data_IF_361736791662
#
_entry.id   IF_361736791662
#
_cell.length_a   1.000
_cell.length_b   1.000
_cell.length_c   1.000
_cell.angle_alpha   90.00
_cell.angle_beta   90.00
_cell.angle_gamma   90.00
#
_symmetry.space_group_name_H-M   'P 1'
#
loop_
_entity.id
_entity.type
_entity.pdbx_description
1 polymer ?
#
# COMPACT_ATOMS: atom_id res chain seq x y z
N UNK A 1 31.21 -24.87 1.14
CA UNK A 1 30.01 -24.57 2.17
C UNK A 1 28.85 -23.45 1.79
N UNK A 2 28.66 -23.10 0.13
CA UNK A 2 27.65 -23.04 -0.48
C UNK A 2 26.49 -24.28 -0.94
N UNK A 3 26.74 -25.21 -1.06
CA UNK A 3 25.45 -26.42 -1.22
C UNK A 3 25.02 -26.95 0.08
N UNK A 4 25.94 -26.64 1.42
CA UNK A 4 26.04 -27.29 2.64
C UNK A 4 24.44 -26.46 3.30
N UNK A 5 24.84 -25.05 3.05
CA UNK A 5 23.72 -23.87 3.24
C UNK A 5 22.18 -24.00 2.41
N UNK A 6 22.77 -24.53 1.30
CA UNK A 6 21.83 -24.47 0.11
C UNK A 6 20.98 -26.20 0.58
N UNK A 7 21.38 -27.12 1.21
CA UNK A 7 20.79 -28.25 1.85
C UNK A 7 20.09 -28.05 3.12
N UNK A 8 21.01 -27.42 3.66
CA UNK A 8 20.51 -26.87 5.22
C UNK A 8 18.88 -25.82 5.42
N UNK A 9 18.61 -25.39 4.05
CA UNK A 9 17.76 -24.41 3.70
C UNK A 9 16.54 -25.10 3.24
N UNK A 10 16.53 -26.38 2.32
CA UNK A 10 15.45 -27.14 1.98
C UNK A 10 15.10 -28.11 2.99
N UNK A 11 16.17 -28.32 4.15
CA UNK A 11 15.03 -28.81 5.16
C UNK A 11 15.03 -28.22 6.48
N UNK A 12 14.62 -26.94 6.09
CA UNK A 12 13.66 -26.41 7.18
C UNK A 12 12.74 -25.61 6.41
N UNK A 13 12.03 -25.85 5.48
CA UNK A 13 10.75 -25.36 4.52
C UNK A 13 10.54 -26.71 4.42
N UNK A 14 9.17 -27.00 4.85
CA UNK A 14 8.32 -28.13 4.68
C UNK A 14 7.54 -27.80 3.37
N UNK A 15 7.35 -26.46 2.71
CA UNK A 15 7.28 -26.18 1.29
C UNK A 15 8.16 -25.33 0.80
N UNK A 16 8.53 -25.34 -0.48
CA UNK A 16 9.43 -24.30 -1.50
C UNK A 16 8.44 -23.58 -2.42
N UNK A 17 8.19 -22.45 -2.36
CA UNK A 17 7.10 -21.36 -3.28
C UNK A 17 7.70 -21.35 -4.17
N UNK A 18 8.88 -21.62 -4.65
CA UNK A 18 9.21 -21.75 -5.96
C UNK A 18 8.91 -23.05 -6.97
N UNK A 19 8.77 -23.96 -6.58
CA UNK A 19 8.48 -25.69 -6.89
C UNK A 19 7.35 -25.16 -8.07
N UNK A 20 6.25 -24.79 -7.77
CA UNK A 20 5.12 -24.63 -8.57
C UNK A 20 4.44 -22.85 -8.70
N UNK A 21 4.10 -22.62 -10.11
CA UNK A 21 3.66 -21.43 -10.05
C UNK A 21 2.18 -21.05 -9.71
N UNK A 22 1.78 -20.46 -9.73
CA UNK A 22 0.24 -19.58 -8.77
C UNK A 22 -0.48 -20.51 -9.68
N UNK A 23 -1.30 -20.95 -9.07
CA UNK A 23 -2.63 -21.66 -10.01
C UNK A 23 -3.38 -20.33 -10.73
N UNK A 24 -3.62 -20.39 -12.22
CA UNK A 24 -4.70 -19.77 -12.38
C UNK A 24 -5.32 -20.03 -13.37
N UNK A 25 -5.55 -21.39 -13.20
CA UNK A 25 -6.50 -22.15 -14.11
C UNK A 25 -7.56 -22.73 -12.98
N UNK A 26 -8.77 -23.55 -13.64
CA UNK A 26 -9.62 -24.29 -12.89
C UNK A 26 -10.79 -22.92 -12.08
N UNK A 27 -10.80 -23.32 -10.91
CA UNK A 27 -11.31 -22.47 -9.62
C UNK A 27 -10.57 -20.78 -10.00
N UNK A 28 -9.16 -20.63 -10.29
CA UNK A 28 -8.90 -19.41 -10.42
C UNK A 28 -8.57 -19.18 -11.78
N UNK A 29 -9.12 -19.58 -12.78
CA UNK A 29 -9.42 -18.86 -14.02
C UNK A 29 -9.76 -17.69 -14.10
N UNK A 30 -9.08 -17.17 -14.77
CA UNK A 30 -9.23 -15.13 -14.94
C UNK A 30 -10.53 -15.03 -15.43
N UNK A 31 -11.68 -14.30 -14.63
CA UNK A 31 -12.77 -13.91 -15.05
C UNK A 31 -12.82 -12.34 -14.93
N UNK A 32 -13.48 -11.59 -16.11
CA UNK A 32 -13.17 -10.07 -15.85
C UNK A 32 -14.35 -9.76 -15.65
N UNK A 33 -13.83 -8.65 -14.17
CA UNK A 33 -15.17 -8.37 -13.76
C UNK A 33 -16.31 -7.57 -14.31
N UNK A 34 -17.51 -7.89 -13.78
CA UNK A 34 -19.04 -7.40 -14.15
C UNK A 34 -19.47 -6.44 -13.59
N UNK A 35 -19.32 -4.99 -14.33
CA UNK A 35 -19.42 -3.64 -13.07
C UNK A 35 -21.09 -3.51 -13.50
N UNK A 36 -21.57 -3.67 -14.59
CA UNK A 36 -23.25 -4.00 -14.52
C UNK A 36 -23.89 -4.68 -13.37
N UNK A 37 -23.17 -5.95 -12.62
CA UNK A 37 -23.47 -6.49 -11.76
C UNK A 37 -23.25 -5.94 -10.48
N UNK A 38 -21.99 -4.75 -10.36
CA UNK A 38 -21.56 -4.20 -9.08
C UNK A 38 -20.32 -4.52 -8.28
N UNK A 39 -19.33 -5.29 -9.18
CA UNK A 39 -18.06 -6.12 -9.22
C UNK A 39 -16.96 -4.67 -8.55
N UNK A 40 -16.40 -5.23 -7.88
CA UNK A 40 -15.29 -3.68 -7.56
C UNK A 40 -14.20 -4.08 -8.23
N UNK A 41 -13.52 -3.03 -8.48
CA UNK A 41 -11.95 -2.78 -8.83
C UNK A 41 -11.52 -1.47 -8.37
N UNK A 42 -10.67 -1.31 -7.98
CA UNK A 42 -9.56 -0.21 -7.54
C UNK A 42 -8.52 0.44 -7.67
N UNK A 43 -7.64 0.45 -6.75
CA UNK A 43 -6.43 1.72 -7.29
C UNK A 43 -5.49 0.71 -7.40
N UNK A 44 -5.72 -0.41 -6.35
CA UNK A 44 -4.79 -1.45 -6.02
C UNK A 44 -4.72 -2.66 -7.32
N UNK A 45 -3.50 -2.75 -8.25
CA UNK A 45 -3.48 -3.91 -8.87
C UNK A 45 -3.03 -5.29 -8.52
N UNK A 46 -2.95 -5.54 -7.64
CA UNK A 46 -2.77 -7.06 -7.05
C UNK A 46 -4.10 -7.58 -6.55
N UNK A 47 -4.80 -6.60 -5.57
CA UNK A 47 -5.94 -6.64 -5.32
C UNK A 47 -7.07 -7.11 -6.51
N UNK A 48 -6.86 -6.33 -7.21
CA UNK A 48 -8.16 -6.09 -8.91
C UNK A 48 -7.51 -7.41 -9.08
N UNK A 49 -6.23 -8.21 -9.48
CA UNK A 49 -5.54 -9.60 -10.17
C UNK A 49 -6.31 -10.58 -9.36
N UNK A 50 -5.96 -10.84 -7.87
CA UNK A 50 -7.01 -11.63 -6.81
C UNK A 50 -8.35 -11.73 -6.76
N UNK A 51 -8.98 -10.75 -7.14
CA UNK A 51 -10.44 -11.02 -7.66
C UNK A 51 -11.01 -11.89 -8.54
N UNK A 52 -9.83 -10.83 -9.59
CA UNK A 52 -10.69 -11.60 -11.19
C UNK A 52 -9.91 -13.08 -11.33
N UNK A 53 -9.14 -13.13 -10.20
CA UNK A 53 -8.67 -14.97 -9.88
C UNK A 53 -9.32 -15.49 -9.28
N UNK A 54 -10.30 -15.15 -8.24
CA UNK A 54 -11.21 -15.59 -7.22
C UNK A 54 -10.27 -16.20 -6.11
N UNK A 55 -9.13 -15.43 -5.87
CA UNK A 55 -8.67 -16.01 -4.67
C UNK A 55 -8.90 -15.30 -3.40
N UNK A 56 -9.89 -13.87 -3.84
CA UNK A 56 -10.71 -13.37 -2.78
C UNK A 56 -12.07 -13.08 -3.70
N UNK A 57 -12.92 -13.13 -3.13
CA UNK A 57 -14.19 -12.34 -3.60
C UNK A 57 -14.49 -11.69 -4.47
N UNK A 58 -15.28 -12.42 -5.74
CA UNK A 58 -14.99 -11.65 -7.23
C UNK A 58 -15.95 -10.50 -7.51
N UNK A 59 -16.44 -10.16 -6.50
CA UNK A 59 -17.36 -8.74 -6.87
C UNK A 59 -16.22 -8.05 -5.76
N UNK A 60 -15.18 -8.14 -5.07
CA UNK A 60 -14.39 -7.16 -4.43
C UNK A 60 -14.66 -6.36 -3.72
N UNK A 61 -15.63 -7.54 -2.69
CA UNK A 61 -15.67 -6.88 -1.44
C UNK A 61 -14.95 -8.24 -0.72
N UNK A 62 -13.41 -7.54 -0.10
CA UNK A 62 -12.26 -8.40 0.62
C UNK A 62 -12.87 -8.79 2.15
N UNK A 63 -13.17 -9.91 2.10
CA UNK A 63 -12.76 -10.59 3.79
C UNK A 63 -11.79 -9.62 4.67
N UNK A 64 -11.38 -9.42 5.83
CA UNK A 64 -10.35 -9.36 6.68
C UNK A 64 -9.56 -10.20 6.66
N UNK A 65 -9.73 -12.02 6.44
CA UNK A 65 -9.02 -13.01 6.93
C UNK A 65 -9.00 -13.47 5.79
N UNK A 66 -9.85 -13.26 4.43
CA UNK A 66 -10.26 -13.59 3.46
C UNK A 66 -8.46 -12.67 2.59
N UNK A 67 -8.56 -11.42 2.51
CA UNK A 67 -7.32 -10.84 2.07
C UNK A 67 -5.54 -11.44 2.72
N UNK A 68 -5.94 -11.45 4.00
CA UNK A 68 -4.50 -11.81 4.44
C UNK A 68 -3.91 -12.79 4.18
N UNK A 69 -5.03 -14.22 4.23
CA UNK A 69 -4.77 -15.48 3.41
C UNK A 69 -4.33 -15.41 1.89
N UNK A 70 -4.64 -14.68 1.52
CA UNK A 70 -5.34 -14.60 -0.37
C UNK A 70 -3.84 -14.24 -0.61
N UNK A 71 -3.51 -12.72 0.18
CA UNK A 71 -2.41 -11.95 -0.54
C UNK A 71 -0.56 -12.83 0.25
N UNK A 72 -1.16 -13.47 1.25
CA UNK A 72 0.26 -13.73 1.54
C UNK A 72 0.22 -14.98 0.95
N UNK A 73 -0.75 -15.91 0.21
CA UNK A 73 -0.40 -17.42 -0.31
C UNK A 73 -0.53 -17.17 -1.37
N UNK A 74 -0.77 -15.97 -2.16
CA UNK A 74 -0.24 -15.53 -3.76
C UNK A 74 0.98 -14.82 -3.62
N UNK A 75 0.96 -13.88 -2.86
CA UNK A 75 2.12 -13.26 -3.36
C UNK A 75 2.92 -12.96 -2.70
N UNK A 76 2.74 -13.99 -1.54
CA UNK A 76 4.10 -13.73 -0.42
C UNK A 76 4.31 -12.29 0.57
N UNK A 77 3.68 -11.55 0.40
CA UNK A 77 3.76 -10.31 1.57
C UNK A 77 3.70 -11.20 3.20
N UNK A 78 4.49 -11.00 3.54
CA UNK A 78 4.78 -11.34 5.08
C UNK A 78 3.26 -10.91 6.22
N UNK A 79 3.00 -12.21 7.10
CA UNK A 79 2.11 -11.41 7.98
C UNK A 79 1.83 -10.78 8.64
N UNK A 80 2.73 -9.98 8.67
CA UNK A 80 3.16 -8.75 9.45
C UNK A 80 2.76 -7.47 8.62
N UNK A 81 2.89 -7.45 7.35
CA UNK A 81 2.53 -6.34 6.43
C UNK A 81 1.54 -6.45 6.03
N UNK A 82 0.80 -7.47 5.69
CA UNK A 82 -0.51 -7.76 5.01
C UNK A 82 -1.54 -7.08 6.52
N UNK A 83 -1.28 -7.96 7.20
CA UNK A 83 -1.86 -7.65 9.08
C UNK A 83 -2.88 -6.14 9.06
N UNK A 84 -1.42 -5.60 8.57
CA UNK A 84 -1.01 -4.13 9.06
C UNK A 84 -1.77 -3.22 7.58
N UNK A 85 -1.98 -3.43 6.38
CA UNK A 85 -2.54 -3.15 5.02
C UNK A 85 -4.09 -3.66 5.45
N UNK A 86 -4.47 -4.89 5.78
CA UNK A 86 -5.82 -4.91 6.10
C UNK A 86 -6.59 -4.52 7.33
N UNK A 87 -6.16 -4.33 8.28
CA UNK A 87 -6.43 -3.61 9.07
C UNK A 87 -6.82 -1.89 8.96
N UNK A 88 -5.64 -1.47 8.07
CA UNK A 88 -5.55 -0.21 7.49
C UNK A 88 -7.08 -0.05 6.72
N UNK A 89 -7.34 -1.22 5.51
CA UNK A 89 -8.48 -1.02 4.69
C UNK A 89 -9.83 -1.22 5.77
N UNK A 90 -9.81 -1.99 6.27
CA UNK A 90 -11.23 -3.09 7.08
C UNK A 90 -11.84 -1.15 8.16
N UNK A 91 -10.72 -0.95 8.82
CA UNK A 91 -10.99 0.25 9.85
C UNK A 91 -11.63 1.56 9.15
N UNK A 92 -10.76 1.89 7.65
CA UNK A 92 -10.70 3.17 7.58
C UNK A 92 -11.66 3.47 6.33
N UNK A 93 -12.00 2.33 5.50
CA UNK A 93 -12.57 2.30 4.18
C UNK A 93 -13.68 1.02 4.17
N UNK A 94 -13.64 0.10 5.03
CA UNK A 94 -14.28 -0.69 5.29
C UNK A 94 -15.04 -0.42 6.28
N UNK A 95 -15.69 -1.86 6.54
CA UNK A 95 -16.93 -2.34 7.99
C UNK A 95 -16.56 -3.14 9.01
N UNK A 96 -15.55 -2.68 9.89
CA UNK A 96 -14.97 -3.09 11.29
C UNK A 96 -15.91 -4.20 12.03
N UNK A 97 -17.03 -2.93 12.23
CA UNK A 97 -18.47 -4.03 13.20
C UNK A 97 -18.89 -5.49 12.32
N UNK A 98 -18.72 -5.30 11.20
CA UNK A 98 -19.49 -6.16 10.70
C UNK A 98 -19.25 -7.38 11.23
N UNK A 99 -20.77 -9.12 11.11
CA UNK A 99 -20.49 -9.87 11.01
C UNK A 99 -19.26 -10.86 10.22
N UNK A 100 -18.70 -10.12 9.05
CA UNK A 100 -17.89 -10.68 8.16
C UNK A 100 -16.89 -9.51 7.53
N UNK A 101 -16.20 -9.20 8.90
CA UNK A 101 -15.48 -7.32 8.68
C UNK A 101 -14.46 -7.70 7.25
N UNK A 102 -14.81 -6.75 6.47
CA UNK A 102 -14.36 -6.34 5.27
C UNK A 102 -14.04 -5.08 4.59
N UNK A 103 -13.56 -4.98 3.57
CA UNK A 103 -13.88 -3.27 3.03
C UNK A 103 -13.57 -3.94 1.16
N UNK A 104 -14.56 -2.63 0.15
CA UNK A 104 -14.56 -2.67 -0.72
C UNK A 104 -12.96 -2.27 -1.80
N UNK A 105 -12.80 -3.57 -2.37
CA UNK A 105 -11.05 -3.03 -3.05
C UNK A 105 -11.37 -2.04 -4.06
N UNK A 106 -12.38 -1.48 -4.24
CA UNK A 106 -13.31 -0.21 -5.38
C UNK A 106 -13.85 1.15 -4.54
N UNK A 107 -14.65 1.17 -4.88
CA UNK A 107 -15.99 1.98 -4.45
C UNK A 107 -16.53 1.84 -3.52
N UNK A 108 -17.71 2.64 -2.82
CA UNK A 108 -19.26 2.07 -2.25
C UNK A 108 -19.71 1.28 -2.96
N UNK A 109 -19.67 0.35 -2.10
CA UNK A 109 -20.76 -0.89 -2.53
C UNK A 109 -21.79 -1.90 -1.12
N UNK A 110 -23.26 -1.68 -1.43
CA UNK A 110 -24.08 -1.94 -0.45
C UNK A 110 -23.29 -3.55 -0.06
N UNK A 111 -23.09 -4.38 -0.62
CA UNK A 111 -22.18 -5.10 -0.21
C UNK A 111 -21.82 -5.84 0.83
N UNK A 112 -20.16 -4.48 0.85
CA UNK A 112 -19.31 -3.88 2.04
C UNK A 112 -20.40 -3.07 3.07
N UNK A 113 -21.76 -3.21 3.24
CA UNK A 113 -22.81 -2.73 4.50
C UNK A 113 -23.27 -3.43 4.67
N UNK A 114 -23.21 -4.20 6.15
CA UNK A 114 -23.35 -5.41 6.92
C UNK A 114 -25.59 -5.10 6.98
N UNK A 115 -25.85 -6.43 7.23
CA UNK A 115 -27.62 -6.34 7.05
C UNK A 115 -27.36 -5.56 8.58
N UNK A 116 -26.92 -5.40 9.75
CA UNK A 116 -27.40 -4.75 10.81
C UNK A 116 -27.20 -3.53 10.65
N UNK A 117 -26.48 -2.53 9.66
CA UNK A 117 -26.55 -1.09 9.28
C UNK A 117 -25.83 -0.50 10.12
N UNK A 118 -24.49 -1.16 9.89
CA UNK A 118 -23.10 -0.44 10.48
C UNK A 118 -23.34 0.54 12.11
N UNK A 119 -24.30 -0.39 13.04
CA UNK A 119 -25.24 -0.32 14.45
C UNK A 119 -25.80 1.25 13.49
N UNK A 120 -26.34 1.35 13.09
CA UNK A 120 -27.18 2.60 13.03
C UNK A 120 -26.42 3.97 12.56
N UNK A 121 -25.32 3.31 12.06
CA UNK A 121 -24.73 4.56 11.04
C UNK A 121 -23.60 5.47 11.80
N UNK A 122 -23.10 5.12 13.03
CA UNK A 122 -22.37 5.72 13.98
C UNK A 122 -20.99 5.45 13.66
N UNK A 123 -20.70 4.27 12.43
CA UNK A 123 -19.10 4.43 11.89
C UNK A 123 -18.97 4.94 10.59
N UNK A 124 -20.01 5.84 9.96
CA UNK A 124 -19.87 6.28 9.04
C UNK A 124 -20.17 5.03 7.78
N UNK A 125 -20.60 5.65 6.12
CA UNK A 125 -20.48 4.58 5.43
C UNK A 125 -19.20 3.80 4.96
N UNK A 126 -19.22 2.45 4.90
CA UNK A 126 -17.86 2.09 4.27
C UNK A 126 -17.71 2.69 2.95
N UNK A 127 -16.52 3.36 2.42
CA UNK A 127 -16.38 3.90 1.30
C UNK A 127 -15.80 3.44 0.07
N UNK A 128 -14.61 2.01 0.68
CA UNK A 128 -13.81 1.65 -0.24
C UNK A 128 -12.56 2.29 -0.63
N UNK A 129 -11.42 1.42 -1.19
CA UNK A 129 -10.28 2.33 -1.37
C UNK A 129 -10.55 3.37 -2.28
N UNK A 130 -11.74 3.78 -3.59
CA UNK A 130 -11.43 4.72 -3.91
C UNK A 130 -11.77 5.99 -3.26
N UNK A 131 -11.69 6.00 -2.03
CA UNK A 131 -12.44 6.71 -1.70
C UNK A 131 -11.08 7.07 -0.18
N UNK A 132 -10.07 6.31 -0.01
CA UNK A 132 -9.32 6.28 0.83
C UNK A 132 -7.83 7.34 0.78
N UNK A 133 -8.49 8.43 0.03
CA UNK A 133 -7.20 9.42 0.20
C UNK A 133 -7.05 10.18 1.56
N UNK A 134 -5.56 10.30 1.39
CA UNK A 134 -4.92 10.63 2.87
C UNK A 134 -5.00 9.38 3.46
N UNK A 135 -5.30 8.19 3.68
CA UNK A 135 -5.45 7.11 4.20
C UNK A 135 -4.74 5.89 4.19
N UNK A 136 -5.30 5.28 2.87
CA UNK A 136 -4.08 4.57 2.07
C UNK A 136 -3.86 4.73 0.77
N UNK A 137 -5.00 5.46 0.07
CA UNK A 137 -4.69 6.33 -1.42
C UNK A 137 -3.59 7.55 -0.83
N UNK A 138 -3.14 7.55 -1.86
CA UNK A 138 -1.91 8.78 -1.79
C UNK A 138 -1.69 9.62 -2.98
N UNK A 139 -1.57 10.80 -3.38
CA UNK A 139 -1.36 11.73 -4.37
C UNK A 139 0.73 11.09 -4.89
N UNK A 140 1.27 11.43 -6.34
CA UNK A 140 1.92 10.97 -6.18
C UNK A 140 2.26 9.25 -6.50
N UNK A 141 1.08 8.50 -7.27
CA UNK A 141 0.76 7.50 -7.24
C UNK A 141 1.96 7.03 -8.43
N UNK A 142 2.37 5.51 -8.91
CA UNK A 142 3.11 5.05 -10.07
C UNK A 142 2.46 5.40 -11.00
N UNK A 143 0.76 5.21 -11.21
CA UNK A 143 0.28 5.10 -12.43
C UNK A 143 -0.79 5.23 -12.47
N UNK A 144 -1.56 6.08 -11.07
CA UNK A 144 -2.77 6.70 -11.22
C UNK A 144 -2.90 8.42 -11.01
N UNK A 145 -3.08 9.22 -11.02
CA UNK A 145 -3.84 10.55 -11.34
C UNK A 145 -3.76 11.10 -9.46
N UNK A 146 -3.22 12.26 -8.95
CA UNK A 146 -3.43 12.68 -7.71
C UNK A 146 -5.20 13.08 -7.86
N UNK A 147 -5.87 13.28 -6.85
CA UNK A 147 -7.68 12.98 -6.43
C UNK A 147 -7.21 14.46 -6.78
N UNK A 148 -6.99 15.48 -6.29
CA UNK A 148 -6.76 16.96 -6.43
C UNK A 148 -6.83 17.43 -7.69
N UNK A 149 -6.18 16.59 -8.70
CA UNK A 149 -5.68 17.17 -10.04
C UNK A 149 -6.89 16.86 -10.87
N UNK A 150 -7.60 15.75 -11.26
CA UNK A 150 -8.66 14.70 -11.47
C UNK A 150 -9.56 14.63 -11.56
N UNK A 151 -9.91 14.03 -10.04
CA UNK A 151 -11.03 13.62 -9.12
C UNK A 151 -11.14 12.08 -9.41
N UNK A 152 -10.31 11.64 -9.96
CA UNK A 152 -9.87 10.19 -10.25
C UNK A 152 -8.81 9.54 -9.87
N UNK A 153 -8.42 9.32 -8.43
CA UNK A 153 -7.04 8.56 -8.40
C UNK A 153 -7.19 6.70 -8.16
N UNK A 154 -8.24 6.82 -8.93
CA UNK A 154 -8.20 5.15 -8.80
C UNK A 154 -7.88 4.45 -10.11
N UNK A 155 -8.99 4.82 -11.04
CA UNK A 155 -8.38 4.89 -12.96
C UNK A 155 -7.08 5.00 -13.19
N UNK A 156 -6.34 3.75 -13.85
CA UNK A 156 -4.69 3.99 -14.25
C UNK A 156 -4.70 5.13 -15.30
N UNK A 157 -3.80 5.66 -15.15
CA UNK A 157 -3.82 6.88 -16.15
C UNK A 157 -2.60 6.13 -17.25
N UNK A 158 -2.77 6.25 -18.69
CA UNK A 158 -2.02 5.75 -19.30
C UNK A 158 -0.66 6.22 -20.22
N UNK A 159 -0.67 7.45 -19.66
CA UNK A 159 0.85 8.28 -19.74
C UNK A 159 1.66 7.70 -18.59
N UNK A 160 1.04 8.09 -17.53
CA UNK A 160 1.69 7.72 -16.16
C UNK A 160 2.13 6.24 -16.17
N UNK A 161 1.61 5.27 -17.03
CA UNK A 161 1.65 3.92 -17.07
C UNK A 161 2.91 4.01 -18.31
N UNK A 162 2.62 4.70 -18.80
CA UNK A 162 4.08 4.64 -20.18
C UNK A 162 5.54 5.26 -19.38
N UNK A 163 5.40 5.82 -18.67
CA UNK A 163 6.78 6.73 -18.01
C UNK A 163 6.97 5.41 -16.94
N UNK A 164 6.26 4.98 -16.46
CA UNK A 164 6.71 3.97 -15.59
C UNK A 164 7.59 2.48 -16.17
N UNK A 165 6.34 2.15 -17.75
CA UNK A 165 7.13 1.13 -18.30
C UNK A 165 8.41 1.30 -19.14
N UNK A 166 8.52 2.79 -19.41
CA UNK A 166 9.69 3.37 -19.80
C UNK A 166 10.80 3.84 -19.30
N UNK A 167 10.45 3.57 -18.24
CA UNK A 167 11.45 4.17 -17.08
C UNK A 167 13.17 3.39 -17.30
N UNK A 168 13.10 2.35 -18.38
CA UNK A 168 14.27 1.22 -18.33
C UNK A 168 14.19 1.08 -19.67
N UNK A 169 15.44 1.08 -20.72
CA UNK A 169 15.17 0.74 -21.94
C UNK A 169 15.49 -0.63 -21.93
N UNK A 170 16.06 -1.40 -21.01
CA UNK A 170 16.13 -3.17 -20.94
C UNK A 170 14.40 -3.51 -20.92
N UNK A 171 14.27 -4.88 -21.19
CA UNK A 171 12.72 -5.10 -21.03
C UNK A 171 12.80 -5.06 -19.44
N UNK A 172 13.55 -5.33 -18.71
CA UNK A 172 13.28 -5.72 -17.18
C UNK A 172 13.33 -4.20 -16.54
N UNK A 173 12.30 -4.06 -15.43
CA UNK A 173 12.68 -2.86 -14.45
C UNK A 173 12.86 -3.21 -13.25
N UNK A 174 14.13 -2.48 -12.86
CA UNK A 174 14.73 -2.93 -11.64
C UNK A 174 14.51 -2.05 -10.60
N UNK A 175 14.76 -2.89 -9.65
CA UNK A 175 14.29 -1.76 -8.05
C UNK A 175 14.83 -0.41 -8.48
N UNK A 176 16.17 -0.07 -8.72
CA UNK A 176 16.70 1.49 -9.43
C UNK A 176 15.83 2.43 -10.33
N UNK A 177 15.30 1.74 -11.37
CA UNK A 177 14.43 2.26 -12.17
C UNK A 177 13.28 2.33 -11.55
N UNK A 178 12.97 1.76 -10.54
CA UNK A 178 11.64 2.11 -9.76
C UNK A 178 11.57 3.42 -8.86
N UNK A 179 12.73 3.21 -8.44
CA UNK A 179 13.09 4.19 -7.43
C UNK A 179 13.13 5.70 -7.97
N UNK A 180 13.99 5.57 -9.63
CA UNK A 180 13.97 6.68 -9.97
C UNK A 180 12.67 7.13 -10.48
N UNK A 181 11.84 6.53 -10.84
CA UNK A 181 10.46 6.72 -11.42
C UNK A 181 9.46 7.39 -10.14
N UNK A 182 9.66 6.94 -9.03
CA UNK A 182 9.16 7.41 -7.68
C UNK A 182 10.08 8.73 -7.64
N UNK A 183 11.20 8.63 -7.60
CA UNK A 183 11.78 10.19 -7.09
C UNK A 183 10.76 11.20 -8.58
N UNK A 184 10.54 10.90 -9.59
CA UNK A 184 10.43 11.99 -10.80
C UNK A 184 8.94 12.25 -10.50
N UNK A 185 8.21 10.96 -10.00
CA UNK A 185 6.90 11.49 -9.96
C UNK A 185 6.55 12.12 -8.61
N UNK A 186 7.01 12.15 -7.47
CA UNK A 186 7.42 13.22 -6.57
C UNK A 186 7.06 14.74 -7.19
N UNK A 187 8.42 14.89 -7.65
CA UNK A 187 8.03 16.33 -8.13
C UNK A 187 7.02 16.35 -9.57
N UNK A 188 7.00 15.61 -9.91
CA UNK A 188 5.34 16.08 -10.92
C UNK A 188 4.30 16.13 -10.27
N UNK A 189 3.86 15.68 -9.14
CA UNK A 189 2.94 16.12 -8.36
C UNK A 189 3.23 17.72 -7.77
N UNK A 190 4.41 17.65 -7.55
CA UNK A 190 4.74 19.32 -6.80
C UNK A 190 4.54 20.65 -7.75
N UNK A 191 4.79 19.56 -8.91
CA UNK A 191 4.53 20.95 -10.24
C UNK A 191 2.93 21.06 -10.83
N UNK A 192 1.93 19.43 -10.39
CA UNK A 192 0.75 19.70 -11.11
C UNK A 192 -0.41 19.89 -10.30
N UNK A 193 0.10 19.65 -9.11
CA UNK A 193 -1.13 19.45 -7.56
C UNK A 193 -0.70 20.41 -6.64
N UNK A 194 -2.05 22.06 -6.70
CA UNK A 194 -1.94 22.78 -5.81
C UNK A 194 -1.64 22.65 -4.41
N UNK A 195 -2.84 21.27 -3.94
CA UNK A 195 -2.92 20.20 -3.09
C UNK A 195 -2.27 19.19 -2.87
N UNK A 196 -1.03 19.14 -3.49
CA UNK A 196 -0.02 17.72 -3.18
C UNK A 196 -0.19 17.77 -1.94
N UNK A 197 -0.34 16.60 -0.91
CA UNK A 197 -0.04 16.20 0.10
C UNK A 197 0.66 14.75 0.21
N UNK A 198 2.09 14.49 1.33
CA UNK A 198 2.87 13.76 0.97
C UNK A 198 2.94 13.83 2.96
N UNK A 199 1.71 13.02 3.17
CA UNK A 199 1.76 12.89 4.62
C UNK A 199 3.15 11.43 4.73
N UNK A 200 3.37 11.65 6.52
CA UNK A 200 4.09 10.90 7.25
C UNK A 200 3.75 9.40 7.19
N UNK A 201 2.75 8.76 6.88
CA UNK A 201 2.25 7.41 6.90
C UNK A 201 2.42 7.74 4.99
N UNK A 202 0.90 8.53 4.66
CA UNK A 202 0.37 8.31 3.26
C UNK A 202 1.76 8.40 2.04
N UNK A 203 2.41 9.20 2.13
CA UNK A 203 3.45 9.84 1.40
C UNK A 203 4.69 9.01 1.77
N UNK A 204 5.68 9.37 2.60
CA UNK A 204 6.60 8.72 2.80
C UNK A 204 6.64 7.07 3.06
N UNK A 205 5.63 6.94 3.38
CA UNK A 205 5.37 5.36 3.62
C UNK A 205 4.47 4.46 2.46
N UNK A 206 3.32 5.01 2.76
CA UNK A 206 2.66 4.06 2.01
C UNK A 206 2.53 3.99 0.63
N UNK A 207 2.51 4.97 0.10
CA UNK A 207 2.90 5.24 -1.35
C UNK A 207 4.45 4.51 -1.75
N UNK A 208 5.76 4.88 -1.09
CA UNK A 208 6.38 4.70 -1.56
C UNK A 208 6.68 3.01 -1.13
N UNK A 209 5.72 2.23 -0.18
CA UNK A 209 5.26 0.69 -0.41
C UNK A 209 4.89 0.45 -1.54
N UNK A 210 4.42 0.84 -1.94
CA UNK A 210 3.25 0.67 -3.36
C UNK A 210 4.21 0.33 -4.50
N UNK A 211 4.93 1.45 -4.69
CA UNK A 211 6.14 1.49 -5.36
C UNK A 211 7.22 0.01 -5.02
N UNK A 212 7.45 -0.33 -3.63
CA UNK A 212 8.33 -1.33 -3.57
C UNK A 212 7.94 -2.84 -3.75
N UNK A 213 6.07 -2.80 -3.91
CA UNK A 213 5.32 -3.99 -3.77
C UNK A 213 5.79 -4.05 -5.56
N UNK A 214 5.56 -3.52 -6.40
CA UNK A 214 6.03 -3.30 -7.77
C UNK A 214 6.99 -4.46 -8.38
N UNK A 215 7.97 -3.73 -7.72
CA UNK A 215 9.32 -4.51 -7.89
C UNK A 215 9.30 -5.85 -7.48
N UNK A 216 8.77 -5.39 -6.04
CA UNK A 216 9.60 -6.87 -4.88
C UNK A 216 8.46 -7.63 -5.04
N UNK A 217 7.35 -8.12 -5.39
CA UNK A 217 6.38 -9.03 -4.75
C UNK A 217 5.48 -8.96 -6.24
N UNK A 218 5.27 -8.33 -7.46
CA UNK A 218 4.56 -8.14 -8.60
C UNK A 218 5.90 -8.93 -9.60
N UNK A 219 6.89 -8.99 -9.23
CA UNK A 219 7.57 -9.85 -10.31
C UNK A 219 8.35 -10.93 -10.30
N UNK A 220 7.55 -11.78 -11.48
CA UNK A 220 7.99 -13.48 -11.72
C UNK A 220 9.34 -13.39 -10.76
N UNK A 221 9.29 -14.85 -10.08
CA UNK A 221 10.38 -15.13 -9.00
C UNK A 221 10.88 -16.25 -9.64
N UNK A 222 12.16 -16.36 -9.75
CA UNK A 222 13.00 -17.25 -10.23
C UNK A 222 14.36 -18.04 -9.16
N UNK A 223 14.72 -18.46 -9.35
CA UNK A 223 15.89 -19.23 -8.77
C UNK A 223 17.17 -18.36 -8.64
N UNK A 224 17.00 -17.78 -9.76
CA UNK A 224 17.97 -16.56 -9.55
C UNK A 224 18.01 -15.32 -8.88
N UNK A 225 16.57 -14.97 -9.08
CA UNK A 225 16.20 -13.87 -8.45
C UNK A 225 15.02 -13.93 -7.61
N UNK A 226 14.68 -14.55 -6.20
CA UNK A 226 14.08 -15.39 -5.25
C UNK A 226 13.59 -14.28 -4.92
N UNK A 227 13.95 -13.00 -4.61
CA UNK A 227 13.60 -11.91 -3.95
C UNK A 227 12.73 -10.77 -4.68
N UNK A 228 12.50 -11.06 -6.28
CA UNK A 228 12.31 -9.80 -7.22
C UNK A 228 13.64 -8.76 -7.73
N UNK A 229 12.84 -7.67 -8.06
CA UNK A 229 13.77 -6.57 -8.13
C UNK A 229 13.98 -6.68 -9.69
N UNK A 230 13.42 -7.57 -10.55
CA UNK A 230 13.32 -8.18 -12.07
C UNK A 230 11.98 -8.22 -12.82
N UNK A 231 11.23 -6.95 -12.48
CA UNK A 231 9.99 -7.03 -12.87
C UNK A 231 10.14 -6.69 -14.86
N UNK A 232 9.62 -7.81 -15.21
CA UNK A 232 9.86 -7.85 -17.06
C UNK A 232 8.37 -6.75 -17.10
N UNK A 233 8.68 -6.73 -18.38
CA UNK A 233 7.64 -5.33 -19.34
C UNK A 233 6.07 -6.08 -19.45
N UNK A 234 6.13 -7.23 -19.86
CA UNK A 234 4.91 -8.40 -20.07
C UNK A 234 4.31 -8.60 -18.61
N UNK A 235 4.88 -8.78 -17.11
CA UNK A 235 4.31 -9.02 -15.70
C UNK A 235 3.45 -7.69 -15.37
N UNK A 236 4.44 -6.46 -15.72
CA UNK A 236 4.33 -4.95 -15.68
C UNK A 236 3.07 -5.25 -16.12
N UNK A 237 2.65 -5.63 -17.57
CA UNK A 237 1.71 -4.73 -18.34
C UNK A 237 0.54 -5.47 -18.18
N UNK A 238 0.32 -7.11 -17.17
CA UNK A 238 -0.56 -7.86 -16.87
C UNK A 238 -1.05 -7.63 -16.05
N UNK A 239 -0.68 -6.94 -14.14
CA UNK A 239 -0.63 -7.21 -13.87
C UNK A 239 -1.38 -5.04 -13.50
N UNK A 240 -1.27 -4.43 -14.21
CA UNK A 240 -1.76 -3.27 -14.83
C UNK A 240 -2.85 -3.25 -16.00
N UNK A 241 -3.16 -4.20 -16.15
CA UNK A 241 -3.67 -4.70 -17.47
C UNK A 241 -3.96 -3.98 -18.34
N UNK A 242 -3.08 -3.82 -19.03
CA UNK A 242 -2.19 -3.41 -20.34
C UNK A 242 -2.50 -5.11 -20.87
N UNK A 243 -2.44 -4.48 -22.64
CA UNK A 243 -2.54 -5.80 -23.33
C UNK A 243 -2.04 -5.02 -24.81
N UNK A 244 -1.11 -5.83 -25.35
CA UNK A 244 -1.10 -5.39 -26.78
C UNK A 244 -1.97 -5.75 -27.94
N UNK A 245 -2.47 -4.96 -28.44
CA UNK A 245 -3.62 -4.88 -29.57
C UNK A 245 -2.90 -4.02 -30.80
N UNK A 246 -2.81 -5.26 -31.84
CA UNK A 246 -2.35 -4.29 -32.82
C UNK A 246 -0.97 -3.28 -33.18
N UNK A 247 -0.08 -3.84 -32.19
CA UNK A 247 1.41 -2.96 -31.80
C UNK A 247 1.41 -2.14 -30.72
N UNK A 248 0.01 -2.01 -30.46
CA UNK A 248 -0.30 -0.49 -29.48
C UNK A 248 -0.77 -1.55 -27.92
N UNK A 249 -0.63 -0.69 -27.01
CA UNK A 249 -0.64 -1.00 -25.59
C UNK A 249 -1.71 -0.04 -24.79
N UNK A 250 -2.48 -1.11 -25.03
CA UNK A 250 -4.59 -0.72 -24.61
C UNK A 250 -4.19 -1.04 -23.23
N UNK A 251 -4.86 -0.35 -22.31
CA UNK A 251 -5.33 -0.35 -21.04
C UNK A 251 -7.08 -0.70 -20.90
N UNK A 252 -7.17 -2.13 -20.13
CA UNK A 252 -8.59 -2.46 -20.32
C UNK A 252 -8.85 -2.75 -18.64
N UNK A 253 -9.50 -1.29 -18.35
CA UNK A 253 -10.27 -0.95 -16.80
C UNK A 253 -10.39 -2.41 -15.94
N UNK A 254 -9.90 -2.92 -15.35
CA UNK A 254 -10.19 -3.88 -13.87
C UNK A 254 -9.95 -5.43 -14.56
N UNK A 255 -9.38 -5.69 -15.84
CA UNK A 255 -8.44 -6.76 -16.31
C UNK A 255 -7.14 -6.74 -15.69
N UNK A 256 -7.29 -7.06 -14.64
CA UNK A 256 -5.84 -6.72 -13.81
C UNK A 256 -5.43 -8.93 -13.75
N UNK A 257 -4.37 -8.98 -14.46
CA UNK A 257 -4.09 -10.29 -14.21
C UNK A 257 -2.93 -11.29 -13.91
N UNK A 258 -2.95 -12.32 -13.25
CA UNK A 258 -1.60 -12.77 -12.73
C UNK A 258 -0.98 -13.62 -13.59
N UNK A 259 -0.23 -13.58 -14.44
CA UNK A 259 0.03 -14.16 -15.74
C UNK A 259 0.44 -15.73 -15.57
N UNK A 260 0.42 -16.42 -16.48
CA UNK A 260 0.71 -17.57 -16.74
C UNK A 260 2.44 -18.17 -15.83
N UNK A 261 2.15 -19.18 -15.38
CA UNK A 261 3.75 -19.36 -15.20
C UNK A 261 4.56 -18.24 -14.47
N UNK A 262 3.54 -17.74 -13.33
CA UNK A 262 3.67 -16.94 -12.39
C UNK A 262 4.60 -17.45 -10.86
N UNK A 263 5.38 -17.33 -10.79
CA UNK A 263 5.90 -17.84 -9.52
C UNK A 263 5.88 -16.72 -7.72
N UNK A 264 5.28 -16.51 -6.77
CA UNK A 264 5.38 -15.75 -5.99
C UNK A 264 6.55 -16.19 -5.43
N UNK A 265 7.62 -14.66 -4.70
CA UNK A 265 8.36 -14.35 -3.80
C UNK A 265 8.95 -15.62 -3.06
N UNK A 266 10.09 -16.07 -3.10
CA UNK A 266 10.58 -17.16 -2.45
C UNK A 266 10.93 -16.82 -0.89
N UNK A 267 10.80 -16.17 0.06
CA UNK A 267 10.39 -15.70 0.97
C UNK A 267 9.10 -14.63 1.51
N UNK A 268 8.86 -14.47 2.58
CA UNK A 268 7.56 -13.45 2.52
C UNK A 268 8.44 -12.12 2.86
N UNK A 269 7.79 -11.14 2.19
CA UNK A 269 8.11 -9.40 2.34
C UNK A 269 7.35 -9.14 3.25
N UNK A 270 7.97 -8.98 4.07
CA UNK A 270 7.53 -8.46 6.00
C UNK A 270 7.97 -7.05 5.78
N UNK A 271 7.86 -6.57 6.89
CA UNK A 271 8.11 -5.38 7.21
C UNK A 271 9.62 -4.88 7.45
N UNK A 272 9.99 -5.58 7.96
CA UNK A 272 11.78 -5.34 8.13
C UNK A 272 12.39 -5.85 6.62
N UNK A 273 11.70 -6.21 5.34
CA UNK A 273 12.71 -5.95 3.94
C UNK A 273 11.94 -4.97 3.41
N UNK A 274 10.52 -4.36 3.18
CA UNK A 274 10.03 -3.42 3.32
C UNK A 274 11.05 -2.24 3.67
N UNK A 275 11.08 -1.89 5.15
CA UNK A 275 12.12 -0.91 5.55
C UNK A 275 13.53 -0.40 4.93
N UNK A 276 13.97 -2.13 4.69
CA UNK A 276 15.48 -2.01 3.87
C UNK A 276 15.18 -1.21 2.48
N UNK A 277 14.37 -1.89 1.80
CA UNK A 277 13.81 -0.98 0.30
C UNK A 277 13.89 0.70 0.31
N UNK A 278 12.91 0.79 1.12
CA UNK A 278 12.85 2.36 1.75
C UNK A 278 13.72 2.99 2.27
N UNK A 279 14.95 2.53 2.96
CA UNK A 279 15.82 3.10 3.33
C UNK A 279 16.80 3.49 2.26
N UNK A 280 17.47 2.45 1.69
CA UNK A 280 18.01 2.54 0.11
C UNK A 280 17.68 3.36 -0.83
N UNK A 281 15.98 3.82 -1.08
CA UNK A 281 15.75 4.54 -2.09
C UNK A 281 15.96 5.79 -1.18
N UNK A 282 15.53 5.80 0.20
CA UNK A 282 16.07 7.67 0.80
C UNK A 282 17.11 8.24 0.91
N UNK A 283 18.50 7.01 1.12
CA UNK A 283 19.54 7.80 0.89
C UNK A 283 19.89 7.86 -0.41
N UNK A 284 19.45 7.37 -1.60
CA UNK A 284 19.46 7.65 -2.70
C UNK A 284 18.95 8.92 -3.59
N UNK A 285 17.79 8.74 -2.85
CA UNK A 285 16.48 9.81 -3.32
C UNK A 285 16.24 10.71 -1.91
N UNK A 286 16.74 11.28 -1.04
CA UNK A 286 16.66 12.10 0.34
C UNK A 286 14.72 13.02 -0.04
N UNK A 287 14.28 13.22 -1.49
CA UNK A 287 13.24 13.90 -1.89
C UNK A 287 12.02 12.70 -1.09
N UNK A 288 12.44 11.53 -1.46
CA UNK A 288 11.08 9.92 -1.13
C UNK A 288 11.24 10.31 0.70
N UNK A 289 12.03 10.17 1.27
CA UNK A 289 11.78 10.57 3.07
C UNK A 289 11.41 11.93 3.16
N UNK A 290 10.98 12.77 2.62
CA UNK A 290 10.14 14.10 2.89
C UNK A 290 9.15 14.03 3.85
N UNK A 291 8.51 15.01 4.27
CA UNK A 291 6.83 15.08 4.88
C UNK A 291 6.25 16.48 4.32
N UNK A 292 5.24 16.43 4.21
CA UNK A 292 4.85 18.07 3.54
C UNK A 292 4.07 17.85 2.76
N UNK A 293 3.83 19.58 1.91
CA UNK A 293 2.79 18.88 1.17
C UNK A 293 2.93 20.77 0.14
N UNK A 294 2.25 20.83 -0.55
CA UNK A 294 1.97 22.08 -1.66
C UNK A 294 0.89 23.00 -0.84
N UNK A 295 1.06 24.12 -0.64
CA UNK A 295 0.74 25.63 -0.12
C UNK A 295 -0.52 26.12 -0.84
N UNK A 296 -1.63 25.08 -1.39
CA UNK A 296 -2.43 25.54 -2.35
C UNK A 296 -2.22 26.20 -3.70
N UNK A 297 -1.04 26.01 -3.74
CA UNK A 297 -0.31 26.65 -5.22
C UNK A 297 0.64 25.35 -5.72
N UNK A 298 0.96 25.44 -6.67
CA UNK A 298 2.00 24.21 -7.25
C UNK A 298 3.06 24.97 -7.20
N UNK A 299 4.68 24.32 -7.26
CA UNK A 299 5.77 24.88 -6.96
C UNK A 299 6.11 25.09 -5.79
N UNK A 300 5.44 24.97 -4.76
CA UNK A 300 5.28 25.61 -3.41
C UNK A 300 5.98 24.44 -2.53
N UNK A 301 6.17 23.25 -2.44
CA UNK A 301 6.27 22.03 -1.69
C UNK A 301 7.02 22.79 -0.10
N UNK A 302 6.46 22.48 0.66
CA UNK A 302 6.80 22.63 2.42
C UNK A 302 6.79 21.32 2.86
N UNK A 303 8.31 21.09 3.04
CA UNK A 303 8.99 19.99 3.77
C UNK A 303 8.68 20.09 5.72
N UNK A 304 8.39 19.59 6.33
CA UNK A 304 8.62 19.37 7.74
C UNK A 304 10.07 18.92 7.91
N UNK A 305 10.79 19.18 9.29
CA UNK A 305 11.80 18.92 10.03
C UNK A 305 11.47 17.94 11.00
N UNK A 306 11.38 16.17 10.51
CA UNK A 306 11.59 15.51 11.07
C UNK A 306 11.91 15.48 12.39
N UNK A 307 12.74 16.44 13.07
CA UNK A 307 13.51 16.58 14.49
C UNK A 307 12.45 17.52 15.28
N UNK A 308 11.93 17.99 14.15
CA UNK A 308 10.30 19.14 14.81
C UNK A 308 9.21 18.70 15.39
N UNK A 309 9.14 17.15 14.53
CA UNK A 309 7.93 16.84 15.23
C UNK A 309 7.73 15.38 15.99
N UNK A 310 9.34 15.10 16.04
CA UNK A 310 9.40 14.17 16.91
C UNK A 310 10.39 14.42 18.10
N UNK A 311 9.82 15.89 18.16
CA UNK A 311 10.45 16.55 19.64
C UNK A 311 12.22 16.09 19.83
N UNK A 312 12.92 16.54 18.78
CA UNK A 312 14.37 16.24 18.52
C UNK A 312 14.96 14.56 19.17
N UNK A 313 13.92 13.55 18.73
CA UNK A 313 14.23 11.94 18.98
C UNK A 313 14.50 11.76 17.44
N UNK A 314 14.33 11.89 16.35
CA UNK A 314 14.76 11.25 15.27
C UNK A 314 14.95 12.90 14.53
N UNK A 315 16.15 12.38 13.25
CA UNK A 315 16.74 13.31 12.36
C UNK A 315 16.67 12.85 11.26
N UNK A 316 16.68 13.43 9.78
CA UNK A 316 16.57 12.66 8.78
C UNK A 316 18.00 11.68 8.88
N UNK A 317 18.89 11.86 9.33
CA UNK A 317 20.08 10.45 9.65
C UNK A 317 19.39 9.79 10.32
N UNK A 318 19.01 10.10 11.57
CA UNK A 318 19.16 9.11 12.68
C UNK A 318 17.63 7.84 12.06
N UNK A 319 16.54 8.95 11.72
CA UNK A 319 15.30 8.17 11.06
C UNK A 319 16.04 6.51 9.97
N UNK A 320 16.99 6.82 9.38
CA UNK A 320 17.23 5.61 8.66
C UNK A 320 18.78 4.58 9.46
N UNK A 321 18.72 4.76 10.58
CA UNK A 321 19.56 4.00 11.97
C UNK A 321 18.98 2.78 12.05
N UNK A 322 19.03 1.56 12.36
CA UNK A 322 18.42 0.26 12.58
C UNK A 322 16.73 0.39 12.59
N UNK A 323 16.24 0.65 13.45
CA UNK A 323 14.66 0.24 12.99
C UNK A 323 14.04 1.78 13.28
N UNK A 324 14.44 2.24 13.29
CA UNK A 324 14.01 4.10 13.72
C UNK A 324 12.94 3.83 12.85
N UNK A 325 13.83 4.15 11.62
CA UNK A 325 12.19 3.94 10.17
C UNK A 325 10.89 3.72 10.74
N UNK A 326 11.16 2.08 10.96
CA UNK A 326 9.64 1.55 11.62
C UNK A 326 9.57 1.93 12.74
N UNK A 327 10.03 2.20 13.55
CA UNK A 327 9.54 2.74 14.82
C UNK A 327 9.05 4.30 14.40
N UNK A 328 9.15 4.99 13.91
CA UNK A 328 8.75 6.34 13.49
C UNK A 328 7.49 5.88 12.47
N UNK A 329 7.12 5.11 11.84
CA UNK A 329 6.06 4.56 10.88
C UNK A 329 5.47 4.30 12.20
N UNK A 330 4.74 3.49 12.68
CA UNK A 330 4.40 2.50 13.66
C UNK A 330 3.87 3.73 14.77
N UNK A 331 4.68 4.71 15.29
CA UNK A 331 3.45 6.05 16.01
C UNK A 331 3.09 6.99 15.27
N UNK A 332 3.63 7.27 13.93
CA UNK A 332 2.50 7.54 12.95
C UNK A 332 1.27 7.03 13.07
N UNK A 333 1.35 5.90 12.38
CA UNK A 333 0.19 4.76 12.63
C UNK A 333 -0.56 4.90 13.89
N UNK A 334 -0.14 4.89 15.04
CA UNK A 334 -0.68 5.19 16.71
C UNK A 334 -1.22 6.58 16.50
N UNK A 335 -0.75 7.03 15.97
CA UNK A 335 -1.09 8.74 16.28
C UNK A 335 -2.58 9.16 15.44
N UNK A 336 -2.86 8.15 14.16
CA UNK A 336 -3.99 8.77 13.29
C UNK A 336 -4.89 7.23 13.43
N UNK A 337 -4.00 6.46 14.79
CA UNK A 337 -5.54 5.58 15.46
C UNK A 337 -6.41 5.96 15.94
N UNK A 338 -7.53 6.37 15.91
CA UNK A 338 -8.88 7.29 16.13
C UNK A 338 -8.72 6.79 17.86
N UNK A 339 -8.59 7.68 18.67
CA UNK A 339 -8.19 7.96 20.33
C UNK A 339 -9.96 8.25 20.48
N UNK A 340 -10.98 8.88 19.61
CA UNK A 340 -12.82 8.36 19.43
C UNK A 340 -13.17 7.22 20.58
N UNK A 341 -12.28 6.12 20.18
CA UNK A 341 -12.39 4.90 20.62
C UNK A 341 -13.27 4.95 22.18
N UNK A 342 -13.11 5.35 23.36
CA UNK A 342 -13.09 5.78 24.47
C UNK A 342 -14.97 5.17 24.91
N UNK A 343 -15.19 5.13 24.44
CA UNK A 343 -17.02 4.14 24.25
C UNK A 343 -16.91 2.97 23.70
N UNK A 344 -16.36 2.76 22.40
CA UNK A 344 -16.33 1.51 21.39
C UNK A 344 -15.45 0.13 21.92
N UNK A 345 -14.62 0.92 22.41
CA UNK A 345 -13.35 0.31 23.04
C UNK A 345 -13.99 -1.69 23.64
N UNK A 346 -15.02 -1.23 23.97
CA UNK A 346 -15.65 -2.94 24.60
C UNK A 346 -16.25 -3.77 23.50
N UNK A 347 -16.41 -3.25 22.30
CA UNK A 347 -17.09 -3.78 21.18
C UNK A 347 -16.10 -3.52 19.80
N UNK A 348 -15.15 -3.20 19.72
CA UNK A 348 -13.79 -3.52 18.84
C UNK A 348 -12.51 -3.54 19.87
N UNK A 349 -13.01 -4.58 20.84
CA UNK A 349 -11.75 -5.14 21.55
C UNK A 349 -10.97 -6.28 20.78
N UNK A 350 -11.85 -7.22 19.64
CA UNK A 350 -10.55 -7.68 18.85
C UNK A 350 -10.06 -7.05 17.53
N UNK A 351 -11.02 -5.78 16.67
CA UNK A 351 -10.33 -4.89 15.99
C UNK A 351 -8.84 -4.71 16.37
N UNK A 352 -9.09 -4.25 17.75
CA UNK A 352 -7.73 -3.43 18.59
C UNK A 352 -7.14 -4.43 18.94
N UNK A 353 -7.46 -5.58 19.20
CA UNK A 353 -6.49 -6.36 19.64
C UNK A 353 -5.42 -7.10 18.07
N UNK A 354 -6.29 -7.02 17.19
CA UNK A 354 -5.16 -7.08 15.58
C UNK A 354 -4.37 -6.11 16.03
N UNK A 355 -4.47 -5.47 15.69
CA UNK A 355 -3.71 -3.13 16.01
C UNK A 355 -2.90 -3.44 16.90
N UNK A 356 -3.36 -4.15 18.13
CA UNK A 356 -1.97 -4.00 19.08
C UNK A 356 -0.98 -5.25 18.91
N UNK A 357 -1.68 -6.37 18.67
CA UNK A 357 -0.92 -7.51 18.06
C UNK A 357 0.42 -7.42 16.97
N UNK A 358 -0.61 -6.51 15.90
CA UNK A 358 0.38 -6.33 15.07
C UNK A 358 1.04 -4.85 14.61
N UNK A 359 0.78 -4.37 15.66
CA UNK A 359 1.42 -2.58 15.79
C UNK A 359 2.21 -2.50 17.08
N UNK A 360 1.76 -2.78 18.07
CA UNK A 360 1.80 -2.43 19.55
C UNK A 360 2.53 -3.60 20.20
N UNK A 361 2.66 -4.85 19.76
CA UNK A 361 3.00 -5.73 20.38
C UNK A 361 4.75 -5.96 19.31
N UNK A 362 4.63 -6.01 18.36
CA UNK A 362 6.10 -5.41 17.65
C UNK A 362 6.37 -4.10 17.76
N UNK A 363 6.15 -3.15 18.22
CA UNK A 363 7.08 -1.82 19.21
C UNK A 363 7.66 -2.14 20.41
N UNK A 364 7.20 -3.00 21.23
CA UNK A 364 7.86 -3.34 22.23
C UNK A 364 8.74 -4.34 22.09
N UNK A 365 8.89 -5.04 21.29
CA UNK A 365 9.74 -6.11 20.55
C UNK A 365 10.78 -5.33 19.85
N UNK A 366 10.41 -4.31 19.11
CA UNK A 366 11.80 -3.55 18.12
C UNK A 366 12.44 -2.94 18.78
N UNK A 367 12.26 -2.88 20.85
CA UNK A 367 13.25 -1.98 21.30
C UNK A 367 13.58 -0.24 21.01
N UNK A 368 11.76 -0.08 19.89
CA UNK A 368 11.49 1.80 19.75
C UNK A 368 12.21 2.16 20.79
N UNK A 369 12.39 3.83 20.34
CA UNK A 369 12.71 4.50 21.24
C UNK A 369 11.71 5.30 21.89
N UNK A 370 11.28 5.69 22.96
CA UNK A 370 10.77 6.18 23.90
C UNK A 370 10.21 7.31 22.90
N UNK A 371 8.87 7.69 21.82
CA UNK A 371 8.40 9.20 21.34
C UNK A 371 7.57 9.43 22.42
N UNK A 372 8.01 11.00 22.71
CA UNK A 372 6.53 11.95 22.87
C UNK A 372 5.74 12.03 21.88
N UNK A 373 4.22 12.46 22.78
CA UNK A 373 3.19 12.47 21.67
C UNK A 373 3.82 13.32 20.68
N UNK A 374 3.74 13.42 19.56
CA UNK A 374 3.90 13.82 18.01
C UNK A 374 3.24 15.34 17.77
N UNK A 375 3.69 16.31 17.68
CA UNK A 375 3.53 17.75 17.86
C UNK A 375 4.20 18.68 16.75
N UNK A 376 2.92 19.63 16.11
CA UNK A 376 3.49 20.06 15.21
C UNK A 376 2.69 21.36 15.12
N UNK A 377 3.15 22.73 15.43
CA UNK A 377 2.55 24.03 15.67
C UNK A 377 2.32 24.09 16.88
N UNK A 378 2.36 23.41 18.12
CA UNK A 378 1.63 23.80 19.19
C UNK A 378 0.53 22.66 19.81
N UNK A 379 0.24 21.79 18.62
CA UNK A 379 -1.04 20.74 18.50
C UNK A 379 -0.60 19.35 18.04
N UNK A 380 -1.35 18.86 18.42
CA UNK A 380 -1.18 17.45 18.17
C UNK A 380 -0.53 17.02 16.42
N UNK A 381 -0.26 16.35 16.55
CA UNK A 381 0.57 16.44 14.55
C UNK A 381 -0.60 16.10 13.97
N UNK A 382 -1.62 15.16 14.04
CA UNK A 382 -2.63 15.07 12.68
C UNK A 382 -3.09 16.67 12.75
N UNK A 383 -3.67 17.11 13.91
CA UNK A 383 -4.32 18.53 14.07
C UNK A 383 -3.57 20.01 13.36
N UNK A 384 -2.22 19.77 13.29
CA UNK A 384 -0.97 20.33 13.01
C UNK A 384 -0.89 20.24 11.56
N UNK A 385 -1.05 19.07 10.89
CA UNK A 385 -0.80 18.33 9.24
C UNK A 385 -2.11 19.17 8.34
N UNK A 386 -3.14 19.15 9.30
CA UNK A 386 -4.44 19.63 8.90
C UNK A 386 -4.57 21.00 8.65
N UNK A 387 -3.96 21.94 9.60
CA UNK A 387 -4.32 22.74 9.55
C UNK A 387 -2.94 23.82 8.71
N UNK A 388 -1.60 22.97 8.77
CA UNK A 388 -0.62 23.34 7.73
C UNK A 388 -0.85 23.28 5.96
N UNK A 389 -1.61 21.74 6.05
CA UNK A 389 -1.39 21.27 4.54
C UNK A 389 -2.52 21.52 3.51
N UNK A 390 -3.23 22.19 3.00
CA UNK A 390 -4.25 22.02 2.05
C UNK A 390 -4.88 20.81 1.68
N UNK A 391 -4.32 20.12 1.11
CA UNK A 391 -3.85 18.96 0.57
C UNK A 391 -4.37 17.13 2.06
N UNK A 392 -3.80 18.12 2.83
CA UNK A 392 -4.17 16.97 4.03
C UNK A 392 -5.68 17.27 4.51
N UNK A 393 -6.04 18.40 4.96
CA UNK A 393 -7.77 19.37 5.16
C UNK A 393 -8.70 18.61 4.16
N UNK A 394 -8.54 18.70 3.05
CA UNK A 394 -9.13 18.05 1.93
C UNK A 394 -9.83 17.05 1.63
N UNK A 395 -8.77 15.81 2.83
CA UNK A 395 -9.06 14.41 2.78
C UNK A 395 -10.77 14.42 3.50
N UNK A 396 -11.37 14.58 2.89
CA UNK A 396 -12.81 14.09 3.41
C UNK A 396 -13.03 12.79 4.67
N UNK A 397 -12.01 12.32 4.69
CA UNK A 397 -11.86 11.38 5.92
C UNK A 397 -11.79 12.04 7.23
N UNK A 398 -12.67 11.47 8.32
CA UNK A 398 -12.30 11.97 9.60
C UNK A 398 -11.30 10.90 10.26
N UNK A 399 -10.79 11.37 10.56
CA UNK A 399 -9.06 10.69 11.26
C UNK A 399 -9.33 11.00 12.70
#
# INVERSE_FOLDING_TARGET
>A
MHESLLRLKHKRLLFDPMTEPVDVTGLHAFQPPNFDKGDQRGPCPGLNALANHGYISHDGIAGFFEVIHAVNHVYGMGMDLITVLAVMGTVGVGNPLSLNPGFSIGGKSRKANNVLGNLFGVLGTPQGLDHAHNWIESDSSNTRDDLYVTGDASTMNMTLFLEAYNSSEDYVLTMDDIGARAAKRFEESISINPNFYYGPYTGMIARNSGYAFTGRILSNHTMEYPFGGHLTKDVFSSFYAVYEEDGKLVYRKGHEQIPANWYRIGMDYGLVRLNLDLVEWFMKYPILASVGGNLGKVDNFAGLDLEDITGGVLNATSLLEGNNLVCFVLEVVKTFTPNSLSSLFKTLEAPLKLVNDAVLNPLVDLSCPAFKDMALDGTDLLTGLLNRYPGANKSGFAF
#
